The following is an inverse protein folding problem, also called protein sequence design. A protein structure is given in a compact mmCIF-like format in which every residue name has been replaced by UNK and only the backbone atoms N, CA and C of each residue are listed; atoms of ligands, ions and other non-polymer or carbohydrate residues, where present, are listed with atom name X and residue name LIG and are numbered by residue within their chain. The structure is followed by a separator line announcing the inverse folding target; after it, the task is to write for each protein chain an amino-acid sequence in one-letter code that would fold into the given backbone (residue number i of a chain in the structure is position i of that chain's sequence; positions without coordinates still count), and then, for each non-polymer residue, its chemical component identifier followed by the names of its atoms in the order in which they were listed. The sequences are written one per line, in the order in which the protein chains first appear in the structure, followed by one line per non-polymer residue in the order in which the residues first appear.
data_IF_393897024141
#
_entry.id   IF_393897024141
#
_cell.length_a   1.000
_cell.length_b   1.000
_cell.length_c   1.000
_cell.angle_alpha   90.00
_cell.angle_beta   90.00
_cell.angle_gamma   90.00
#
_symmetry.space_group_name_H-M   'P 1'
#
loop_
_entity.id
_entity.type
_entity.pdbx_description
1 polymer ?
#
# COMPACT_ATOMS: atom_id res chain seq x y z
N UNK A 1 -4.18 -2.20 -7.13
CA UNK A 1 -3.21 -1.87 -6.27
C UNK A 1 -1.44 -1.13 -6.19
N UNK A 2 -1.13 -2.22 -6.43
CA UNK A 2 0.60 -2.96 -6.46
C UNK A 2 1.32 -1.73 -7.63
N UNK A 3 0.50 -1.16 -8.87
CA UNK A 3 1.28 -0.65 -10.14
C UNK A 3 1.03 1.02 -9.51
N UNK A 4 -0.02 1.28 -8.70
CA UNK A 4 -0.14 2.97 -8.36
C UNK A 4 0.18 3.60 -7.41
N UNK A 5 0.38 2.62 -6.16
CA UNK A 5 1.37 3.20 -5.15
C UNK A 5 2.53 3.67 -5.00
N UNK A 6 3.48 4.71 -5.13
CA UNK A 6 4.69 4.83 -5.19
C UNK A 6 5.31 4.63 -4.54
N UNK A 7 4.91 4.14 -2.88
CA UNK A 7 5.56 3.84 -2.29
C UNK A 7 5.70 2.17 -2.02
N UNK A 8 4.92 1.19 -2.60
CA UNK A 8 4.98 -0.31 -2.13
C UNK A 8 4.38 -0.69 -1.10
N UNK A 9 3.35 0.17 -0.46
CA UNK A 9 2.22 -0.11 0.11
C UNK A 9 1.39 -1.66 0.32
N UNK A 10 1.27 -1.84 -0.92
CA UNK A 10 0.37 -3.03 -1.32
C UNK A 10 1.30 -3.90 -2.31
N UNK A 11 1.63 -4.80 -1.42
CA UNK A 11 2.14 -6.46 -2.18
C UNK A 11 1.60 -7.99 -2.19
N UNK A 12 1.60 -8.08 -3.67
CA UNK A 12 1.05 -9.74 -3.43
C UNK A 12 2.54 -10.56 -2.89
N UNK A 13 2.06 -11.81 -1.86
CA UNK A 13 3.29 -12.14 -1.53
C UNK A 13 2.51 -13.83 -1.53
N UNK A 14 3.53 -14.60 -1.61
CA UNK A 14 3.07 -15.80 -1.74
C UNK A 14 2.45 -16.64 -0.22
N UNK A 15 1.84 -17.45 -0.14
CA UNK A 15 0.97 -17.35 1.08
C UNK A 15 1.51 -19.12 1.57
N UNK A 16 2.10 -19.78 0.70
CA UNK A 16 2.95 -20.73 1.03
C UNK A 16 4.60 -20.14 0.52
N UNK A 17 5.76 -20.55 1.36
CA UNK A 17 6.68 -20.16 1.73
C UNK A 17 7.37 -21.35 0.37
N UNK A 18 8.23 -20.47 -0.67
CA UNK A 18 8.91 -21.42 -1.34
C UNK A 18 8.08 -21.76 -3.07
N UNK A 19 6.59 -20.97 -2.86
CA UNK A 19 5.77 -22.07 -3.78
C UNK A 19 5.41 -20.57 -5.11
N UNK A 20 6.33 -20.15 -5.75
CA UNK A 20 6.16 -19.02 -6.65
C UNK A 20 4.70 -18.96 -7.44
N UNK A 21 4.42 -20.40 -7.60
CA UNK A 21 3.01 -20.09 -8.80
C UNK A 21 1.65 -20.22 -8.01
N UNK A 22 2.17 -20.55 -6.24
CA UNK A 22 0.82 -20.55 -5.47
C UNK A 22 0.18 -19.57 -5.32
N UNK A 23 -0.87 -19.60 -4.26
CA UNK A 23 -2.29 -18.80 -4.18
C UNK A 23 -1.08 -17.62 -3.72
N UNK A 24 -1.61 -16.38 -3.83
CA UNK A 24 -0.75 -15.19 -3.24
C UNK A 24 -2.15 -14.37 -2.43
N UNK A 25 -1.50 -13.65 -1.56
CA UNK A 25 -2.15 -12.64 -0.52
C UNK A 25 -1.72 -11.23 -0.84
N UNK A 26 -2.72 -10.34 -0.39
CA UNK A 26 -2.39 -9.12 -0.53
C UNK A 26 -1.89 -8.49 1.16
N UNK A 27 -0.68 -8.24 0.75
CA UNK A 27 -0.39 -7.62 2.22
C UNK A 27 -0.01 -5.93 1.79
N UNK A 28 -0.23 -5.73 3.05
CA UNK A 28 -0.34 -4.42 3.52
C UNK A 28 0.49 -3.40 4.43
N UNK A 29 2.02 -3.06 3.80
CA UNK A 29 3.07 -2.78 4.57
C UNK A 29 2.90 -0.57 4.33
N UNK A 30 1.68 -0.69 5.52
CA UNK A 30 0.90 0.86 5.65
C UNK A 30 2.24 1.42 6.54
N UNK A 31 3.21 1.38 6.84
CA UNK A 31 4.68 2.18 6.94
C UNK A 31 5.02 3.17 5.98
N UNK A 32 5.20 2.19 4.74
CA UNK A 32 5.71 2.66 3.71
C UNK A 32 4.74 4.15 2.92
N UNK A 33 3.39 4.29 3.86
CA UNK A 33 2.29 5.13 3.08
C UNK A 33 3.02 6.43 3.39
N UNK A 34 3.20 7.09 1.86
CA UNK A 34 3.62 8.73 1.71
C UNK A 34 2.52 9.97 1.77
N UNK A 35 0.82 8.76 2.42
CA UNK A 35 -0.10 9.79 2.17
C UNK A 35 -1.10 10.51 1.05
N UNK A 36 -0.34 9.99 0.10
CA UNK A 36 -0.70 11.15 -1.94
C UNK A 36 -2.29 10.17 -1.94
N UNK A 37 -2.82 9.71 -1.65
CA UNK A 37 -4.16 9.19 -1.91
C UNK A 37 -4.25 8.39 -2.94
N UNK A 38 -3.03 8.24 -3.76
CA UNK A 38 -3.57 7.31 -5.04
C UNK A 38 -4.46 6.14 -5.13
N UNK A 39 -4.22 5.62 -4.23
CA UNK A 39 -4.93 4.11 -3.82
C UNK A 39 -6.39 4.33 -3.84
N UNK A 40 -6.83 5.62 -2.49
CA UNK A 40 -7.51 6.00 -2.89
C UNK A 40 -8.95 5.95 -3.99
N UNK A 41 -8.29 6.97 -4.84
CA UNK A 41 -8.81 7.79 -6.12
C UNK A 41 -8.48 6.52 -6.81
N UNK A 42 -7.50 5.76 -7.39
CA UNK A 42 -7.45 5.33 -8.43
C UNK A 42 -7.72 3.37 -8.22
N UNK A 43 -8.29 3.50 -7.46
CA UNK A 43 -8.79 1.92 -7.31
C UNK A 43 -10.33 1.85 -8.13
N UNK A 44 -10.09 1.37 -9.15
CA UNK A 44 -11.31 1.35 -10.08
C UNK A 44 -12.56 0.51 -8.99
N UNK A 45 -12.55 -0.75 -8.37
CA UNK A 45 -13.43 -1.22 -7.55
C UNK A 45 -13.70 -0.46 -5.78
N UNK A 46 -13.02 0.67 -5.64
CA UNK A 46 -13.35 1.22 -4.72
C UNK A 46 -13.34 0.68 -3.39
N UNK A 47 -12.16 -0.28 -3.34
CA UNK A 47 -12.71 -1.50 -2.19
C UNK A 47 -11.54 -0.59 -1.09
N UNK A 48 -10.58 0.13 -1.42
CA UNK A 48 -9.79 0.69 -0.52
C UNK A 48 -10.75 2.37 0.04
N UNK A 49 -10.33 2.44 1.31
CA UNK A 49 -10.69 3.63 2.41
C UNK A 49 -9.56 4.40 2.83
N UNK A 50 -8.98 5.13 2.38
CA UNK A 50 -7.53 5.88 3.17
C UNK A 50 -8.53 6.52 4.23
N UNK A 51 -7.87 6.64 5.75
CA UNK A 51 -7.69 7.15 6.70
C UNK A 51 -6.49 7.82 7.16
N UNK A 52 -6.52 8.94 7.77
CA UNK A 52 -5.31 9.75 8.02
C UNK A 52 -4.96 8.84 9.66
N UNK A 53 -3.61 8.26 9.55
CA UNK A 53 -3.40 7.81 10.76
C UNK A 53 -3.12 8.64 12.03
N UNK A 54 -2.00 8.23 13.05
CA UNK A 54 -2.20 8.39 13.98
C UNK A 54 -1.71 9.79 13.86
N UNK A 55 -1.82 10.85 14.68
CA UNK A 55 -0.81 12.34 14.48
C UNK A 55 0.23 12.09 15.01
N UNK A 56 1.17 12.58 13.74
CA UNK A 56 2.66 12.65 13.54
C UNK A 56 2.98 11.56 12.86
N UNK A 57 2.56 10.36 12.88
CA UNK A 57 2.99 9.49 12.00
C UNK A 57 3.13 9.98 10.23
N UNK A 58 4.15 9.45 9.09
CA UNK A 58 3.83 10.03 7.71
C UNK A 58 5.29 10.33 7.21
N UNK A 59 5.63 10.15 6.10
CA UNK A 59 6.37 11.35 5.27
C UNK A 59 7.16 12.33 5.86
N UNK A 60 8.48 12.57 6.50
CA UNK A 60 9.01 13.96 6.87
C UNK A 60 9.47 14.57 5.56
N UNK A 61 9.04 15.81 4.99
CA UNK A 61 9.64 16.58 3.41
C UNK A 61 10.11 17.50 4.35
N UNK A 62 11.64 17.80 4.97
CA UNK A 62 11.83 18.69 5.08
C UNK A 62 12.70 19.87 3.71
N UNK A 63 12.74 19.42 2.59
CA UNK A 63 13.39 20.33 1.93
C UNK A 63 12.49 19.67 0.45
N UNK A 64 10.98 19.35 0.40
CA UNK A 64 10.16 19.42 -0.62
C UNK A 64 9.11 20.65 -0.72
#
# INVERSE_FOLDING_TARGET
EQRFCPAGVYEYVSVEQNDPDGPKRLQINSQNCIHCKTCDIKDPTQNINWVVPQGGEGPNYPNM
#
